data_IF_115983842716
#
_entry.id   IF_115983842716
#
_cell.length_a   1.000
_cell.length_b   1.000
_cell.length_c   1.000
_cell.angle_alpha   90.00
_cell.angle_beta   90.00
_cell.angle_gamma   90.00
#
_symmetry.space_group_name_H-M   'P 1'
#
loop_
_entity.id
_entity.type
_entity.pdbx_description
1 polymer ?
#
# COMPACT_ATOMS: atom_id res chain seq x y z
N UNK A 1 11.30 20.36 -15.12
CA UNK A 1 10.03 20.59 -14.96
C UNK A 1 9.64 19.52 -14.49
N UNK A 2 8.39 19.45 -13.60
CA UNK A 2 7.76 18.92 -12.83
C UNK A 2 6.60 18.02 -14.53
N UNK A 3 6.58 16.99 -15.02
CA UNK A 3 5.73 16.44 -15.89
C UNK A 3 4.40 16.46 -14.71
N UNK A 4 2.83 17.30 -16.09
CA UNK A 4 1.70 17.20 -15.43
C UNK A 4 1.45 15.97 -14.92
N UNK A 5 0.54 15.55 -13.74
CA UNK A 5 0.15 14.57 -13.70
C UNK A 5 -0.99 13.87 -14.66
N UNK A 6 -0.51 12.85 -14.93
CA UNK A 6 -1.54 12.19 -16.28
C UNK A 6 -2.88 11.96 -15.16
N UNK A 7 -3.68 12.77 -15.24
CA UNK A 7 -5.28 12.62 -14.60
C UNK A 7 -5.19 10.76 -15.38
N UNK A 8 -5.43 9.97 -14.39
CA UNK A 8 -5.96 8.83 -14.20
C UNK A 8 -7.92 9.30 -14.72
N UNK A 9 -8.35 8.28 -15.43
CA UNK A 9 -9.90 8.91 -15.78
C UNK A 9 -10.19 8.96 -14.50
N UNK A 10 -11.38 10.08 -14.28
CA UNK A 10 -11.92 10.26 -12.78
C UNK A 10 -12.57 9.32 -12.07
N UNK A 11 -13.16 8.57 -12.96
CA UNK A 11 -13.85 6.98 -12.58
C UNK A 11 -12.33 6.32 -11.21
N UNK A 12 -11.27 6.22 -11.85
CA UNK A 12 -10.50 5.23 -11.55
C UNK A 12 -10.04 5.96 -10.60
N UNK A 13 -9.34 7.24 -10.39
CA UNK A 13 -9.18 7.99 -9.31
C UNK A 13 -10.19 8.25 -7.89
N UNK A 14 -11.44 8.14 -8.39
CA UNK A 14 -13.00 8.03 -7.25
C UNK A 14 -13.12 6.09 -6.39
N UNK A 15 -12.33 5.27 -7.44
CA UNK A 15 -12.55 4.07 -7.32
C UNK A 15 -11.11 3.73 -6.31
N UNK A 16 -9.98 4.21 -6.63
CA UNK A 16 -8.71 4.29 -5.91
C UNK A 16 -9.49 5.33 -4.18
N UNK A 17 -9.71 6.19 -4.49
CA UNK A 17 -10.30 7.07 -3.22
C UNK A 17 -11.14 6.03 -2.25
N UNK A 18 -11.86 5.22 -3.12
CA UNK A 18 -12.95 4.52 -1.90
C UNK A 18 -12.05 3.90 -1.99
N UNK A 19 -11.62 2.84 -2.18
CA UNK A 19 -10.75 1.55 -2.09
C UNK A 19 -9.98 1.62 -0.39
N UNK A 20 -9.21 3.16 -0.90
CA UNK A 20 -8.58 3.42 0.40
C UNK A 20 -9.13 4.39 1.37
N UNK A 21 -10.41 4.73 1.45
CA UNK A 21 -11.42 4.97 2.13
C UNK A 21 -11.92 3.66 3.50
N UNK A 22 -12.06 2.43 2.43
CA UNK A 22 -12.34 1.11 3.39
C UNK A 22 -11.01 0.69 3.48
N UNK A 23 -10.07 0.51 3.34
CA UNK A 23 -9.11 0.22 3.72
C UNK A 23 -8.25 1.24 5.23
N UNK A 24 -9.03 2.23 4.75
CA UNK A 24 -8.48 3.50 6.21
C UNK A 24 -9.28 3.00 7.16
N UNK A 25 -10.94 2.75 7.56
CA UNK A 25 -12.04 2.07 7.82
C UNK A 25 -11.45 1.11 8.88
N UNK A 26 -10.91 -0.48 7.89
CA UNK A 26 -11.07 -1.40 8.33
C UNK A 26 -9.37 -1.36 9.47
N UNK A 27 -8.57 -0.32 8.81
CA UNK A 27 -7.26 -0.03 9.94
C UNK A 27 -7.49 0.45 11.30
N UNK A 28 -8.82 1.47 11.18
CA UNK A 28 -9.04 1.94 12.86
C UNK A 28 -10.26 0.68 13.42
N UNK A 29 -10.77 -0.13 12.50
CA UNK A 29 -11.36 -1.04 13.20
C UNK A 29 -10.23 -2.08 13.57
N UNK A 30 -9.41 -2.38 13.60
CA UNK A 30 -8.65 -3.05 14.00
C UNK A 30 -7.34 -2.47 14.93
N UNK A 31 -7.00 -1.10 15.10
CA UNK A 31 -6.83 -0.37 15.78
C UNK A 31 -7.15 -0.14 17.18
N UNK A 32 -8.70 -0.52 16.97
CA UNK A 32 -9.63 -0.23 18.28
C UNK A 32 -9.86 -1.68 18.92
N UNK A 33 -9.61 -2.69 18.25
CA UNK A 33 -10.30 -4.02 18.75
C UNK A 33 -8.30 -4.28 19.23
N UNK A 34 -7.91 -4.07 18.71
CA UNK A 34 -6.14 -4.47 19.51
C UNK A 34 -6.17 -3.63 20.66
N UNK A 35 -6.48 -2.25 20.64
CA UNK A 35 -6.17 -1.52 21.61
C UNK A 35 -7.25 -2.32 22.85
N UNK A 36 -8.46 -2.29 22.86
CA UNK A 36 -9.06 -2.87 23.88
C UNK A 36 -9.09 -3.88 23.77
N UNK A 37 -8.29 -5.31 23.35
CA UNK A 37 -7.83 -6.53 23.68
C UNK A 37 -6.57 -6.04 24.33
N UNK A 38 -5.67 -5.17 24.19
CA UNK A 38 -4.38 -4.82 25.48
C UNK A 38 -5.03 -4.21 26.33
N UNK A 39 -6.14 -3.41 26.60
CA UNK A 39 -6.26 -3.14 27.38
C UNK A 39 -7.46 -4.14 28.75
N UNK A 40 -8.02 -4.89 28.16
CA UNK A 40 -9.11 -6.20 28.68
C UNK A 40 -7.96 -6.94 29.15
N UNK A 41 -7.36 -7.36 28.45
CA UNK A 41 -5.68 -8.25 28.65
C UNK A 41 -4.89 -7.90 28.72
N UNK A 42 -4.09 -7.42 29.53
CA UNK A 42 -2.78 -6.99 29.76
C UNK A 42 -1.45 -8.05 29.51
N UNK A 43 -1.71 -9.17 29.71
CA UNK A 43 -1.30 -10.20 29.81
C UNK A 43 -0.55 -10.83 28.20
N UNK A 44 -1.75 -10.06 27.47
CA UNK A 44 -1.36 -10.06 25.66
C UNK A 44 -0.86 -9.25 25.34
N UNK A 45 -0.81 -8.15 25.69
CA UNK A 45 -0.83 -6.33 25.38
C UNK A 45 0.63 -5.88 24.88
N UNK A 46 1.42 -7.35 24.81
CA UNK A 46 2.90 -6.88 24.13
C UNK A 46 2.89 -7.39 22.49
N UNK A 47 2.24 -8.33 22.76
CA UNK A 47 1.54 -8.95 20.97
C UNK A 47 1.16 -8.18 20.36
N UNK A 48 0.25 -7.55 21.02
CA UNK A 48 -0.68 -6.29 20.05
C UNK A 48 -0.43 -5.34 19.31
N UNK A 49 0.98 -4.84 20.74
CA UNK A 49 1.69 -3.30 20.17
C UNK A 49 2.16 -3.64 18.98
N UNK A 50 2.78 -4.51 18.37
CA UNK A 50 3.20 -4.73 17.13
C UNK A 50 1.76 -4.40 16.09
N UNK A 51 0.86 -4.97 16.13
CA UNK A 51 -0.20 -4.76 14.88
C UNK A 51 -0.61 -3.30 15.38
N UNK A 52 -0.94 -2.96 16.13
CA UNK A 52 -1.28 -1.84 16.71
C UNK A 52 -0.59 -0.46 15.34
N UNK A 53 1.15 -0.75 15.44
CA UNK A 53 1.67 0.44 15.04
C UNK A 53 1.54 0.16 13.61
N UNK A 54 1.79 -1.35 13.06
CA UNK A 54 1.61 -1.35 11.69
C UNK A 54 0.18 -0.82 10.89
N UNK A 55 -0.87 -0.94 11.87
CA UNK A 55 -2.34 -0.49 11.50
C UNK A 55 -2.51 1.23 11.97
N UNK A 56 -1.61 1.34 12.32
CA UNK A 56 -1.45 3.11 12.53
C UNK A 56 -0.65 3.98 11.73
N UNK A 57 0.46 3.18 11.19
CA UNK A 57 1.48 3.95 10.51
C UNK A 57 0.57 3.53 8.73
N UNK A 58 -0.42 2.72 8.74
CA UNK A 58 -1.68 1.92 7.43
C UNK A 58 -1.80 3.10 7.94
N UNK A 59 -2.99 3.90 8.44
CA UNK A 59 -4.06 4.81 8.78
C UNK A 59 -3.37 5.52 8.08
N UNK A 60 -2.43 6.43 8.40
CA UNK A 60 -1.56 7.66 8.28
C UNK A 60 -1.17 7.31 7.30
N UNK A 61 -0.61 6.60 6.56
CA UNK A 61 -0.66 6.66 4.49
C UNK A 61 -1.93 6.74 3.98
N UNK A 62 -3.03 6.24 4.30
CA UNK A 62 -4.26 6.12 3.41
C UNK A 62 -4.47 7.81 3.94
N UNK A 63 -4.47 8.28 4.83
CA UNK A 63 -4.89 9.57 5.14
C UNK A 63 -4.25 10.55 4.84
N UNK A 64 -2.83 10.49 4.50
CA UNK A 64 -1.96 11.51 3.41
C UNK A 64 -2.81 11.45 2.03
N UNK A 65 -2.98 9.80 1.57
CA UNK A 65 -3.05 9.72 0.13
C UNK A 65 -4.95 10.37 0.28
N UNK A 66 -5.70 10.59 1.12
CA UNK A 66 -7.03 10.50 0.71
C UNK A 66 -6.71 12.41 0.53
N UNK A 67 -6.09 12.95 1.60
CA UNK A 67 -5.92 14.49 1.73
C UNK A 67 -5.34 15.00 0.29
N UNK A 68 -3.87 14.34 -0.25
CA UNK A 68 -3.46 14.53 -0.89
C UNK A 68 -4.56 14.57 -3.15
N UNK A 69 -6.18 13.71 -2.37
CA UNK A 69 -6.98 13.50 -3.57
C UNK A 69 -7.78 14.62 -3.55
N UNK A 70 -8.04 15.25 -2.23
CA UNK A 70 -9.24 16.21 -1.84
C UNK A 70 -8.15 17.68 -2.33
N UNK A 71 -6.67 17.72 -1.83
CA UNK A 71 -6.53 19.34 -2.42
C UNK A 71 -6.57 19.62 -3.93
N UNK A 72 -7.79 20.85 -3.48
CA UNK A 72 -8.13 20.88 -4.55
C UNK A 72 -7.18 22.43 -4.71
N UNK A 73 -6.31 22.76 -3.95
CA UNK A 73 -5.25 23.71 -4.55
C UNK A 73 -4.15 23.18 -4.50
N UNK A 74 -3.81 21.54 -4.99
CA UNK A 74 -2.12 20.97 -5.34
C UNK A 74 -1.32 21.93 -4.54
N UNK A 75 -1.00 21.94 -2.81
CA UNK A 75 -0.40 22.64 -2.09
C UNK A 75 0.88 21.21 -1.87
N UNK A 76 -0.26 20.25 -1.48
CA UNK A 76 0.54 19.07 -1.30
C UNK A 76 1.25 18.29 -2.25
N UNK A 77 2.35 18.42 -2.49
CA UNK A 77 3.21 17.71 -3.58
C UNK A 77 3.03 15.79 -3.08
N UNK A 78 2.18 15.38 -4.36
CA UNK A 78 1.67 13.75 -3.82
C UNK A 78 3.72 12.87 -4.62
N UNK A 79 3.19 12.06 -3.08
CA UNK A 79 4.83 11.74 -2.82
C UNK A 79 4.90 11.01 -4.02
N UNK A 80 6.34 10.63 -4.68
CA UNK A 80 6.14 9.97 -5.45
C UNK A 80 6.00 8.20 -5.70
N UNK A 81 4.99 7.85 -6.65
CA UNK A 81 4.45 6.52 -6.57
C UNK A 81 5.71 4.93 -5.94
N UNK A 82 7.05 5.20 -5.98
CA UNK A 82 7.86 4.32 -5.32
C UNK A 82 7.82 4.64 -4.06
N UNK A 83 7.97 5.52 -3.73
CA UNK A 83 8.44 6.10 -1.82
C UNK A 83 6.87 5.49 -1.01
N UNK A 84 5.57 5.74 -2.05
CA UNK A 84 4.25 5.26 -1.53
C UNK A 84 4.87 3.74 -1.03
N UNK A 85 4.90 3.15 -2.55
CA UNK A 85 5.17 1.72 -2.39
C UNK A 85 5.95 0.97 -1.15
N UNK A 86 7.16 1.44 -0.86
CA UNK A 86 7.66 1.63 0.10
C UNK A 86 7.07 1.48 1.66
N UNK A 87 6.46 2.46 1.99
CA UNK A 87 5.98 3.07 3.11
C UNK A 87 4.20 1.85 3.41
N UNK A 88 3.72 1.16 1.88
CA UNK A 88 3.10 0.16 2.13
C UNK A 88 3.19 -1.01 2.38
N UNK A 89 4.62 -1.48 1.83
CA UNK A 89 5.38 -2.98 1.86
C UNK A 89 5.70 -2.79 3.47
N UNK A 90 6.50 -1.67 3.87
CA UNK A 90 6.60 -1.34 5.33
C UNK A 90 5.70 -1.59 6.51
N UNK A 91 4.42 -1.45 6.09
CA UNK A 91 3.42 -1.39 7.21
C UNK A 91 2.72 -3.08 7.31
N UNK A 92 2.93 -3.28 5.39
CA UNK A 92 2.54 -4.88 5.16
C UNK A 92 3.37 -5.77 6.44
N UNK A 93 5.09 -5.49 6.16
CA UNK A 93 5.61 -6.42 7.04
C UNK A 93 5.20 -6.23 8.46
N UNK A 94 4.98 -5.05 8.73
CA UNK A 94 4.53 -4.79 10.14
C UNK A 94 3.50 -5.55 10.79
N UNK A 95 2.44 -5.68 9.89
CA UNK A 95 1.23 -6.19 10.35
C UNK A 95 1.08 -7.84 10.09
N UNK A 96 2.03 -8.12 9.17
CA UNK A 96 2.25 -9.54 9.18
C UNK A 96 3.18 -10.08 10.54
N UNK A 97 4.26 -9.32 10.92
CA UNK A 97 4.77 -9.53 12.17
C UNK A 97 3.67 -9.87 13.15
N UNK A 98 2.61 -8.88 13.10
CA UNK A 98 1.60 -8.49 14.45
C UNK A 98 0.94 -9.73 14.22
N UNK A 99 0.37 -10.28 13.10
CA UNK A 99 -0.16 -11.39 12.81
C UNK A 99 0.80 -13.29 13.63
N UNK A 100 1.27 -12.75 13.05
CA UNK A 100 2.68 -14.15 13.26
C UNK A 100 3.08 -13.60 14.72
N UNK A 101 3.27 -13.39 15.60
CA UNK A 101 3.41 -12.92 17.35
C UNK A 101 1.83 -13.26 17.83
N UNK A 102 0.47 -12.50 17.33
CA UNK A 102 -0.61 -13.13 17.55
C UNK A 102 -0.89 -14.43 17.52
N UNK A 103 -0.54 -15.35 16.02
CA UNK A 103 -0.69 -16.61 15.83
C UNK A 103 0.13 -17.45 17.08
N UNK A 104 1.17 -17.21 17.06
CA UNK A 104 2.37 -18.13 18.10
C UNK A 104 2.43 -17.85 19.57
N UNK A 105 1.05 -16.56 20.01
CA UNK A 105 0.59 -16.46 21.51
C UNK A 105 -0.95 -17.61 21.84
N UNK A 106 -1.28 -17.42 20.39
CA UNK A 106 -2.15 -18.14 20.75
C UNK A 106 -2.59 -19.38 20.89
N UNK A 107 -1.56 -20.20 19.94
CA UNK A 107 -1.28 -21.73 19.74
C UNK A 107 -0.74 -22.04 21.32
N UNK A 108 0.29 -21.02 22.00
CA UNK A 108 0.72 -21.50 23.24
C UNK A 108 -0.58 -21.43 24.67
N UNK A 109 -1.74 -20.90 24.33
CA UNK A 109 -2.74 -20.85 24.97
C UNK A 109 -3.59 -22.21 25.10
N UNK A 110 -4.15 -22.54 23.77
CA UNK A 110 -4.76 -23.49 23.78
C UNK A 110 -4.40 -24.58 24.58
N UNK A 111 -3.24 -24.86 24.73
CA UNK A 111 -2.56 -26.17 25.24
C UNK A 111 -2.47 -26.23 26.90
N UNK A 112 -3.12 -25.16 27.61
CA UNK A 112 -2.96 -24.82 28.88
C UNK A 112 -4.23 -24.98 30.00
N UNK A 113 -5.85 -25.23 29.11
CA UNK A 113 -6.99 -24.59 30.03
C UNK A 113 -8.26 -25.47 29.52
N UNK A 114 -8.38 -26.55 30.26
CA UNK A 114 -9.22 -27.82 29.84
C UNK A 114 -10.52 -27.54 30.56
N UNK A 115 -10.22 -26.31 31.34
CA UNK A 115 -11.69 -25.62 32.10
C UNK A 115 -12.36 -24.03 31.12
N UNK A 116 -12.88 -24.14 30.19
CA UNK A 116 -12.93 -23.11 29.19
C UNK A 116 -13.86 -22.14 30.14
N UNK A 117 -13.80 -21.04 30.65
CA UNK A 117 -14.12 -20.24 31.46
C UNK A 117 -15.32 -19.58 30.03
N UNK A 118 -16.44 -18.74 30.61
CA UNK A 118 -17.09 -17.73 29.96
C UNK A 118 -16.25 -16.57 29.61
N UNK A 119 -15.06 -16.00 30.35
CA UNK A 119 -14.36 -14.59 29.66
C UNK A 119 -13.45 -15.49 28.87
N UNK A 120 -12.85 -16.69 28.66
CA UNK A 120 -11.97 -17.03 28.04
C UNK A 120 -13.07 -16.73 26.13
N UNK A 121 -13.65 -17.76 26.40
CA UNK A 121 -14.54 -18.05 25.13
C UNK A 121 -15.10 -16.18 24.60
N UNK A 122 -15.07 -15.28 25.14
CA UNK A 122 -14.86 -13.85 25.03
C UNK A 122 -13.76 -13.61 24.66
N UNK A 123 -12.76 -13.73 24.96
CA UNK A 123 -11.35 -12.99 24.62
C UNK A 123 -11.26 -13.99 23.19
N UNK A 124 -11.23 -15.01 23.13
CA UNK A 124 -10.74 -15.89 21.64
C UNK A 124 -11.93 -14.99 20.96
N UNK A 125 -13.03 -14.65 21.02
CA UNK A 125 -13.52 -13.89 20.06
C UNK A 125 -13.37 -12.38 19.24
N UNK A 126 -12.92 -11.69 20.15
CA UNK A 126 -12.39 -10.74 20.59
C UNK A 126 -11.12 -10.57 19.33
N UNK A 127 -10.10 -12.10 19.81
CA UNK A 127 -8.73 -12.12 19.52
C UNK A 127 -9.24 -12.55 17.99
N UNK A 128 -10.08 -13.37 17.75
CA UNK A 128 -10.42 -13.79 16.61
C UNK A 128 -11.11 -12.56 15.49
N UNK A 129 -11.26 -12.03 16.16
CA UNK A 129 -12.04 -10.62 15.34
C UNK A 129 -10.82 -9.66 14.85
N UNK A 130 -10.11 -9.08 15.98
CA UNK A 130 -8.72 -8.66 15.60
C UNK A 130 -8.22 -9.06 14.45
N UNK A 131 -7.76 -10.68 14.74
CA UNK A 131 -6.66 -11.28 13.38
C UNK A 131 -7.23 -11.40 12.58
N UNK A 132 -8.87 -11.33 12.24
CA UNK A 132 -9.55 -10.87 10.99
C UNK A 132 -9.49 -9.84 10.60
N UNK A 133 -9.36 -8.72 11.12
CA UNK A 133 -9.40 -7.37 10.82
C UNK A 133 -7.87 -7.07 10.85
N UNK A 134 -7.11 -7.76 11.18
CA UNK A 134 -5.44 -8.11 11.21
C UNK A 134 -5.55 -8.11 9.00
N UNK A 135 -5.95 -9.11 8.93
CA UNK A 135 -6.20 -10.67 7.52
C UNK A 135 -7.08 -9.48 6.59
N UNK A 136 -7.44 -8.69 6.72
CA UNK A 136 -8.39 -8.12 6.12
C UNK A 136 -7.46 -6.37 5.59
N UNK A 137 -6.73 -5.89 6.54
CA UNK A 137 -5.77 -4.96 6.49
C UNK A 137 -4.81 -5.57 5.52
N UNK A 138 -4.31 -6.93 5.75
CA UNK A 138 -3.25 -6.70 5.13
C UNK A 138 -3.61 -7.40 3.19
N UNK A 139 -4.70 -8.01 3.51
CA UNK A 139 -4.95 -7.91 1.68
C UNK A 139 -5.62 -6.79 1.18
N UNK A 140 -5.54 -5.75 2.16
CA UNK A 140 -6.10 -4.14 1.30
C UNK A 140 -4.31 -3.85 0.92
N UNK A 141 -3.80 -4.29 1.88
CA UNK A 141 -1.96 -3.31 1.74
C UNK A 141 -1.82 -3.85 0.36
N UNK A 142 -1.80 -5.28 0.42
CA UNK A 142 -1.14 -6.12 -0.89
C UNK A 142 -1.85 -5.83 -2.30
N UNK A 143 -3.39 -5.72 -2.13
CA UNK A 143 -3.87 -5.02 -3.54
C UNK A 143 -3.66 -3.39 -3.78
N UNK A 144 -3.46 -2.65 -2.79
CA UNK A 144 -2.84 -1.63 -3.51
C UNK A 144 -1.40 -1.34 -3.68
N UNK A 145 -0.36 -2.27 -3.09
CA UNK A 145 0.91 -2.52 -3.46
C UNK A 145 1.31 -3.00 -4.68
N UNK A 146 0.62 -3.59 -4.64
CA UNK A 146 0.39 -4.39 -6.49
C UNK A 146 -0.49 -3.61 -7.48
N UNK A 147 -1.27 -3.07 -7.27
CA UNK A 147 -2.01 -1.74 -7.93
C UNK A 147 -0.12 -0.57 -7.95
N UNK A 148 -0.21 -0.43 -7.00
CA UNK A 148 0.98 0.85 -7.19
C UNK A 148 2.20 0.48 -8.19
N UNK A 149 2.61 -0.87 -7.75
CA UNK A 149 3.20 -1.56 -8.87
C UNK A 149 3.29 -1.72 -10.57
N UNK A 150 2.36 -2.12 -10.15
CA UNK A 150 1.26 -1.71 -11.85
C UNK A 150 1.52 -0.40 -12.59
N UNK A 151 1.16 0.32 -11.67
CA UNK A 151 1.35 1.92 -12.36
C UNK A 151 2.77 2.21 -12.38
N UNK A 152 3.47 2.21 -10.93
CA UNK A 152 4.75 2.42 -11.31
C UNK A 152 5.74 1.60 -12.65
N UNK A 153 5.53 0.36 -12.71
CA UNK A 153 5.81 -0.46 -14.57
C UNK A 153 4.91 0.14 -15.83
N UNK A 154 4.11 1.24 -15.20
CA UNK A 154 3.28 1.51 -16.81
C UNK A 154 4.31 2.59 -17.35
N UNK A 155 4.49 3.38 -16.21
CA UNK A 155 5.11 5.06 -15.83
C UNK A 155 6.54 4.75 -16.17
N UNK A 156 7.51 3.51 -16.06
CA UNK A 156 8.52 3.31 -16.30
C UNK A 156 8.74 2.54 -18.17
N UNK A 157 7.45 2.17 -18.53
CA UNK A 157 7.35 1.62 -20.08
C UNK A 157 7.21 3.20 -20.78
N UNK A 158 6.47 4.06 -20.15
CA UNK A 158 6.06 5.25 -21.01
C UNK A 158 6.98 5.76 -20.96
N UNK A 159 8.54 5.75 -19.67
CA UNK A 159 9.40 6.50 -19.99
C UNK A 159 10.24 5.91 -20.90
N UNK A 160 10.68 5.00 -20.75
CA UNK A 160 11.48 4.18 -22.09
C UNK A 160 10.99 4.50 -23.35
N UNK A 161 9.59 4.01 -23.89
CA UNK A 161 9.02 4.69 -25.19
C UNK A 161 9.99 6.07 -25.16
N UNK A 162 9.55 7.23 -24.59
CA UNK A 162 9.77 8.87 -24.83
C UNK A 162 11.50 8.95 -24.97
N UNK A 163 11.96 8.36 -24.14
CA UNK A 163 13.94 8.55 -24.53
C UNK A 163 13.72 7.31 -25.53
N UNK A 164 13.32 6.38 -26.27
CA UNK A 164 13.34 5.80 -27.60
C UNK A 164 12.97 6.43 -28.26
N UNK A 165 12.35 7.46 -28.28
CA UNK A 165 11.38 8.10 -29.66
C UNK A 165 12.67 9.58 -29.32
N UNK A 166 13.44 10.25 -28.58
CA UNK A 166 13.68 11.19 -28.29
C UNK A 166 15.27 10.74 -29.33
N UNK A 167 15.77 9.00 -29.04
CA UNK A 167 17.06 8.68 -29.99
C UNK A 167 16.79 8.52 -30.93
N UNK A 168 15.42 8.53 -31.20
CA UNK A 168 15.50 8.02 -32.54
C UNK A 168 15.17 9.62 -33.46
N UNK A 169 14.75 10.78 -32.73
CA UNK A 169 14.49 12.06 -33.76
C UNK A 169 16.05 12.60 -33.31
N UNK A 170 17.16 12.25 -32.56
CA UNK A 170 18.26 12.90 -32.39
C UNK A 170 19.26 11.74 -33.72
N UNK A 171 18.93 10.48 -33.85
CA UNK A 171 19.42 9.55 -34.44
C UNK A 171 18.67 9.99 -36.26
N UNK A 172 17.65 10.86 -36.46
CA UNK A 172 17.36 10.91 -37.55
C UNK A 172 18.10 11.63 -38.52
N UNK A 173 19.04 11.17 -39.64
CA UNK A 173 19.14 12.63 -40.23
C UNK A 173 18.59 14.23 -40.67
N UNK A 174 19.22 14.81 -40.89
CA UNK A 174 18.28 15.91 -41.23
C UNK A 174 17.50 15.82 -42.79
N UNK A 175 16.40 16.62 -42.78
CA UNK A 175 16.04 15.98 -44.08
C UNK A 175 16.64 16.64 -45.61
N UNK A 176 17.50 17.90 -44.95
CA UNK A 176 18.00 18.65 -46.14
C UNK A 176 19.57 18.33 -45.99
N UNK A 177 20.23 17.37 -45.67
CA UNK A 177 21.46 17.06 -46.26
C UNK A 177 21.95 16.60 -47.72
N UNK A 178 22.24 17.31 -48.06
CA UNK A 178 23.06 16.65 -50.00
C UNK A 178 23.65 15.76 -49.38
N UNK A 179 24.25 15.33 -48.71
CA UNK A 179 24.86 14.27 -48.72
C UNK A 179 24.74 12.69 -48.48
N UNK A 180 23.47 12.95 -48.09
CA UNK A 180 22.89 11.78 -47.93
C UNK A 180 22.24 10.92 -49.38
N UNK A 181 21.95 11.30 -50.38
CA UNK A 181 21.81 11.13 -51.44
C UNK A 181 23.04 10.51 -52.35
N UNK A 182 23.68 11.25 -51.70
CA UNK A 182 25.27 10.37 -52.91
C UNK A 182 25.85 9.20 -51.95
N UNK A 183 25.23 8.52 -51.11
CA UNK A 183 25.64 7.08 -50.59
C UNK A 183 24.57 6.20 -50.51
N UNK A 184 24.08 6.11 -52.29
CA UNK A 184 23.15 4.93 -52.27
C UNK A 184 23.86 3.63 -51.69
N UNK A 185 23.45 3.43 -50.58
CA UNK A 185 23.99 1.59 -50.49
C UNK A 185 23.07 1.10 -51.78
N UNK A 186 23.61 0.75 -52.79
CA UNK A 186 23.42 -0.62 -53.41
C UNK A 186 25.04 -1.23 -53.53
N UNK A 187 24.96 -2.04 -52.15
CA UNK A 187 25.69 -3.62 -52.54
C UNK A 187 25.17 -4.88 -51.70
#
# INVERSE_FOLDING_TARGET
MPTPPRFLPAHLGLFQAGLRGFAWATALLAVLLLAYVGKSWPSKGQVVVAGIMGSAIAMLNDSWEVVALTDTWQTLPRLSTSRRVLHDLFSLALCIGGMIMMWVSNIHIGTDSDDTTSEERRQDKFLMAALWALLAQVAWRFILAVWGCVDCSRDARAADRRRRRRRRRRNRPPPNDPWYEITGYRV
#
